data_IF_924302489834
#
_entry.id   IF_924302489834
#
_cell.length_a   1.000
_cell.length_b   1.000
_cell.length_c   1.000
_cell.angle_alpha   90.00
_cell.angle_beta   90.00
_cell.angle_gamma   90.00
#
_symmetry.space_group_name_H-M   'P 1'
#
loop_
_entity.id
_entity.type
_entity.pdbx_description
1 polymer ?
#
# COMPACT_ATOMS: atom_id res chain seq x y z
N UNK A 1 29.22 4.20 -8.66
CA UNK A 1 30.05 5.19 -8.72
C UNK A 1 30.38 5.36 -7.02
N UNK A 2 31.70 4.64 -6.70
CA UNK A 2 31.95 5.17 -5.19
C UNK A 2 32.17 6.73 -4.93
N UNK A 3 31.37 6.96 -4.24
CA UNK A 3 31.15 8.10 -3.40
C UNK A 3 32.37 8.18 -2.85
N UNK A 4 33.37 9.38 -3.22
CA UNK A 4 34.72 9.28 -1.93
C UNK A 4 34.40 9.38 -0.57
N UNK A 5 34.44 8.10 0.01
CA UNK A 5 34.15 8.19 1.44
C UNK A 5 35.68 8.73 1.66
N UNK A 6 35.24 9.99 2.46
CA UNK A 6 36.49 10.92 3.05
C UNK A 6 37.44 9.86 3.62
N UNK A 7 38.58 10.20 3.70
CA UNK A 7 39.51 9.05 4.33
C UNK A 7 39.22 8.97 6.02
N UNK A 8 39.08 10.04 6.52
CA UNK A 8 38.14 10.50 8.22
C UNK A 8 37.25 9.43 8.26
N UNK A 9 36.42 9.07 7.73
CA UNK A 9 34.93 8.04 7.43
C UNK A 9 35.16 6.72 7.21
N UNK A 10 37.07 5.96 7.04
CA UNK A 10 36.97 4.71 6.72
C UNK A 10 37.89 4.21 8.23
N UNK A 11 37.08 4.06 9.52
CA UNK A 11 37.49 3.20 10.15
C UNK A 11 37.69 1.67 10.55
N UNK A 12 38.00 0.93 9.14
CA UNK A 12 38.15 0.11 8.78
C UNK A 12 40.45 0.10 8.35
N UNK A 13 40.83 1.28 8.50
CA UNK A 13 42.02 1.74 8.15
C UNK A 13 43.01 1.49 9.03
N UNK A 14 41.99 1.94 10.04
CA UNK A 14 42.63 2.42 11.80
C UNK A 14 43.20 1.32 12.56
N UNK A 15 44.43 1.54 13.16
CA UNK A 15 45.26 0.57 13.70
C UNK A 15 45.03 0.68 15.56
N UNK A 16 44.64 2.04 16.14
CA UNK A 16 43.96 1.96 17.19
C UNK A 16 42.74 1.91 17.12
N UNK A 17 41.90 1.18 18.68
CA UNK A 17 40.36 0.66 18.62
C UNK A 17 39.82 1.95 19.08
N UNK A 18 40.42 2.90 19.43
CA UNK A 18 39.74 3.45 20.69
C UNK A 18 39.08 4.96 19.53
N UNK A 19 40.40 5.18 18.42
CA UNK A 19 39.84 6.11 17.12
C UNK A 19 38.84 5.12 16.41
N UNK A 20 38.73 3.96 16.04
CA UNK A 20 37.79 3.25 15.04
C UNK A 20 36.64 3.63 16.01
N UNK A 21 36.46 3.23 16.75
CA UNK A 21 35.44 3.29 18.29
C UNK A 21 34.68 5.04 17.90
N UNK A 22 35.51 5.79 18.07
CA UNK A 22 34.81 7.28 18.16
C UNK A 22 34.03 7.46 16.64
N UNK A 23 35.05 6.77 15.50
CA UNK A 23 34.36 7.12 13.49
C UNK A 23 33.38 6.38 13.62
N UNK A 24 33.11 5.26 14.40
CA UNK A 24 31.90 4.46 14.26
C UNK A 24 30.37 4.79 14.78
N UNK A 25 31.09 5.31 16.07
CA UNK A 25 29.63 6.08 16.94
C UNK A 25 29.52 7.45 16.22
N UNK A 26 30.08 8.13 15.49
CA UNK A 26 30.35 9.51 14.55
C UNK A 26 28.57 8.74 13.53
N UNK A 27 29.65 8.00 12.90
CA UNK A 27 28.48 7.73 11.80
C UNK A 27 27.44 6.69 12.05
N UNK A 28 27.49 5.97 12.98
CA UNK A 28 26.18 5.98 14.04
C UNK A 28 25.43 6.57 14.06
N UNK A 29 25.79 7.67 14.90
CA UNK A 29 25.03 8.98 15.23
C UNK A 29 24.32 9.26 14.06
N UNK A 30 25.25 9.99 13.27
CA UNK A 30 24.44 10.72 11.62
C UNK A 30 23.26 9.42 10.81
N UNK A 31 23.51 8.16 10.54
CA UNK A 31 22.64 7.15 10.16
C UNK A 31 21.55 7.51 11.00
N UNK A 32 21.67 7.27 12.77
CA UNK A 32 20.29 7.97 13.52
C UNK A 32 19.89 8.95 12.94
N UNK A 33 20.40 9.72 12.83
CA UNK A 33 19.56 11.22 12.85
C UNK A 33 18.60 11.63 11.48
N UNK A 34 19.58 11.11 10.29
CA UNK A 34 18.76 11.11 8.80
C UNK A 34 17.88 9.96 9.19
N UNK A 35 17.81 8.78 9.60
CA UNK A 35 16.83 7.76 9.34
C UNK A 35 15.29 8.31 10.42
N UNK A 36 15.72 9.11 11.47
CA UNK A 36 14.78 10.04 12.32
C UNK A 36 14.22 10.87 11.38
N UNK A 37 15.08 11.89 10.73
CA UNK A 37 14.20 12.70 9.60
C UNK A 37 13.30 11.79 8.54
N UNK A 38 14.48 11.17 7.51
CA UNK A 38 13.54 10.54 6.78
C UNK A 38 12.18 9.77 7.08
N UNK A 39 11.85 9.17 8.59
CA UNK A 39 10.52 8.88 9.24
C UNK A 39 9.99 9.63 9.45
N UNK A 40 10.15 11.02 9.68
CA UNK A 40 9.45 12.04 9.94
C UNK A 40 8.64 11.99 8.52
N UNK A 41 9.27 12.44 7.46
CA UNK A 41 9.42 12.96 6.34
C UNK A 41 8.13 11.69 5.93
N UNK A 42 8.74 10.43 5.94
CA UNK A 42 8.20 9.18 5.30
C UNK A 42 6.33 9.30 6.10
N UNK A 43 6.38 9.42 7.36
CA UNK A 43 5.18 9.49 8.06
C UNK A 43 3.69 11.15 7.60
N UNK A 44 4.79 12.00 6.94
CA UNK A 44 3.94 12.99 6.75
C UNK A 44 3.55 12.79 5.12
N UNK A 45 4.20 12.28 4.28
CA UNK A 45 4.03 11.90 3.33
C UNK A 45 2.91 10.48 3.16
N UNK A 46 2.89 9.36 3.92
CA UNK A 46 1.79 8.30 4.39
C UNK A 46 0.39 9.44 4.96
N UNK A 47 0.73 10.47 5.78
CA UNK A 47 -0.58 10.85 5.98
C UNK A 47 -0.74 11.59 5.02
N UNK A 48 -0.56 12.31 4.20
CA UNK A 48 -0.95 13.35 3.05
C UNK A 48 -1.82 11.78 1.61
N UNK A 49 -0.79 10.62 1.97
CA UNK A 49 -1.33 9.91 0.80
C UNK A 49 -2.85 9.41 1.25
N UNK A 50 -3.22 8.97 2.39
CA UNK A 50 -4.21 8.50 3.20
C UNK A 50 -5.27 9.38 2.91
N UNK A 51 -5.25 10.93 3.09
CA UNK A 51 -6.04 12.16 3.05
C UNK A 51 -6.36 12.45 1.19
N UNK A 52 -5.74 11.65 0.46
CA UNK A 52 -5.60 11.82 -0.61
C UNK A 52 -6.03 10.82 -1.49
N UNK A 53 -6.13 8.95 -1.32
CA UNK A 53 -6.14 8.57 -1.02
C UNK A 53 -7.73 8.05 -1.32
N UNK A 54 -8.41 8.41 -0.10
CA UNK A 54 -9.72 8.12 -0.36
C UNK A 54 -10.66 9.12 -1.40
N UNK A 55 -9.93 9.80 -1.76
CA UNK A 55 -10.34 10.25 -3.72
C UNK A 55 -10.15 9.84 -4.93
N UNK A 56 -8.46 9.28 -4.57
CA UNK A 56 -7.31 9.09 -5.80
C UNK A 56 -8.14 8.05 -6.64
N UNK A 57 -8.30 6.91 -5.86
CA UNK A 57 -9.23 5.63 -6.51
C UNK A 57 -10.43 5.80 -6.69
N UNK A 58 -11.19 6.99 -6.56
CA UNK A 58 -12.77 6.79 -6.98
C UNK A 58 -13.18 7.28 -8.00
N UNK A 59 -13.69 6.66 -9.10
CA UNK A 59 -14.24 7.18 -9.96
C UNK A 59 -15.05 8.60 -9.92
N UNK A 60 -14.40 9.35 -10.49
CA UNK A 60 -15.67 10.84 -10.67
C UNK A 60 -16.60 10.98 -10.84
N UNK A 61 -17.29 12.03 -9.94
CA UNK A 61 -18.47 11.66 -9.76
C UNK A 61 -19.10 12.65 -11.62
N UNK A 62 -20.06 11.99 -12.42
CA UNK A 62 -20.52 13.06 -13.59
C UNK A 62 -20.42 14.17 -13.57
N UNK A 63 -20.89 14.70 -12.16
CA UNK A 63 -20.95 16.24 -11.84
C UNK A 63 -19.94 16.69 -11.82
N UNK A 64 -18.49 16.21 -11.29
CA UNK A 64 -17.06 17.00 -11.43
C UNK A 64 -16.03 17.18 -12.75
N UNK A 65 -17.13 16.46 -13.74
CA UNK A 65 -16.23 16.39 -14.74
C UNK A 65 -16.88 17.21 -15.69
N UNK A 66 -16.20 18.44 -16.20
CA UNK A 66 -16.25 19.58 -16.91
C UNK A 66 -16.62 18.93 -18.53
N UNK A 67 -17.85 19.29 -19.35
CA UNK A 67 -17.90 19.08 -20.05
C UNK A 67 -17.28 19.94 -21.44
N UNK A 68 -15.88 19.29 -21.66
CA UNK A 68 -14.69 20.16 -22.66
C UNK A 68 -15.57 19.75 -24.24
N UNK A 69 -16.71 20.61 -24.64
CA UNK A 69 -17.09 20.99 -26.02
C UNK A 69 -15.83 21.06 -27.05
N UNK A 70 -15.12 19.64 -27.11
CA UNK A 70 -14.31 19.65 -28.58
C UNK A 70 -15.07 19.61 -29.72
N UNK A 71 -15.92 20.35 -30.19
CA UNK A 71 -16.80 20.55 -31.51
C UNK A 71 -16.19 20.47 -32.97
N UNK A 72 -15.58 19.96 -32.91
CA UNK A 72 -14.16 19.59 -34.04
C UNK A 72 -14.46 18.51 -35.32
N UNK A 73 -15.02 17.27 -34.36
CA UNK A 73 -15.67 15.92 -35.47
C UNK A 73 -16.69 16.37 -36.22
N UNK A 74 -17.67 16.01 -37.47
CA UNK A 74 -18.96 15.86 -37.80
C UNK A 74 -19.73 14.63 -37.12
N UNK A 75 -18.99 13.88 -36.54
CA UNK A 75 -20.25 13.09 -35.78
C UNK A 75 -20.27 13.38 -34.09
N UNK A 76 -19.75 14.33 -33.96
CA UNK A 76 -19.86 15.00 -32.49
C UNK A 76 -18.30 14.29 -31.60
N UNK A 77 -18.23 15.15 -30.27
CA UNK A 77 -17.42 14.79 -29.88
C UNK A 77 -18.26 13.71 -28.57
N UNK A 78 -17.02 13.04 -27.95
CA UNK A 78 -17.72 12.14 -26.78
C UNK A 78 -17.96 12.40 -25.35
N UNK A 79 -18.83 12.59 -24.82
CA UNK A 79 -19.35 13.10 -23.40
C UNK A 79 -18.32 12.14 -22.69
N UNK A 80 -17.67 12.40 -21.80
CA UNK A 80 -17.09 11.35 -20.74
C UNK A 80 -17.93 11.65 -19.36
N UNK A 81 -18.49 12.68 -19.37
CA UNK A 81 -19.77 12.74 -18.29
C UNK A 81 -20.63 11.65 -18.79
N UNK A 82 -21.24 11.39 -20.02
CA UNK A 82 -22.22 10.45 -20.23
C UNK A 82 -21.87 9.02 -20.17
N UNK A 83 -20.12 8.86 -20.49
CA UNK A 83 -19.52 7.39 -20.24
C UNK A 83 -19.55 7.12 -18.52
N UNK A 84 -19.49 8.07 -17.67
CA UNK A 84 -19.05 7.73 -16.12
C UNK A 84 -20.59 8.01 -15.98
N UNK A 85 -21.76 8.39 -16.00
CA UNK A 85 -23.37 8.17 -15.58
C UNK A 85 -23.64 7.40 -15.84
N UNK A 86 -23.41 6.44 -17.16
CA UNK A 86 -23.69 5.38 -17.88
C UNK A 86 -22.96 4.67 -16.81
N UNK A 87 -22.01 4.28 -16.72
CA UNK A 87 -21.21 3.66 -15.76
C UNK A 87 -21.58 3.24 -14.63
N UNK A 88 -21.88 4.65 -13.69
CA UNK A 88 -22.30 4.58 -12.23
C UNK A 88 -24.18 3.75 -12.63
N UNK A 89 -24.75 4.24 -13.03
CA UNK A 89 -26.26 4.10 -13.14
C UNK A 89 -25.90 1.72 -13.63
N UNK A 90 -25.23 1.40 -14.01
CA UNK A 90 -25.09 -0.30 -14.59
C UNK A 90 -24.37 -0.75 -13.40
N UNK A 91 -23.58 -0.06 -12.11
CA UNK A 91 -22.92 -0.46 -11.36
C UNK A 91 -23.90 -0.44 -9.90
N UNK A 92 -24.82 0.36 -9.82
CA UNK A 92 -25.28 0.43 -9.36
C UNK A 92 -26.54 -1.11 -9.52
N UNK A 93 -27.11 -1.13 -10.79
CA UNK A 93 -28.29 -2.19 -10.57
C UNK A 93 -27.23 -3.24 -10.53
N UNK A 94 -26.32 -3.36 -10.70
CA UNK A 94 -25.35 -4.63 -10.80
C UNK A 94 -24.74 -5.42 -8.84
N UNK A 95 -24.44 -4.17 -8.42
CA UNK A 95 -25.10 -3.94 -7.08
C UNK A 95 -25.92 -4.46 -6.16
N UNK A 96 -27.02 -4.08 -6.82
CA UNK A 96 -28.17 -4.26 -6.03
C UNK A 96 -29.17 -5.91 -6.49
N UNK A 97 -28.00 -6.16 -8.04
CA UNK A 97 -28.34 -7.34 -8.14
C UNK A 97 -27.73 -8.69 -7.88
N UNK A 98 -26.11 -8.54 -7.67
CA UNK A 98 -25.23 -9.25 -6.35
C UNK A 98 -25.96 -9.16 -5.01
N UNK A 99 -26.41 -8.12 -4.44
CA UNK A 99 -26.76 -8.12 -3.40
C UNK A 99 -27.78 -9.21 -2.73
N UNK A 100 -28.90 -8.88 -3.87
CA UNK A 100 -30.25 -10.01 -4.01
C UNK A 100 -29.42 -11.06 -4.52
N UNK A 101 -28.86 -11.97 -5.07
CA UNK A 101 -28.18 -13.16 -5.25
C UNK A 101 -27.89 -13.34 -4.19
N UNK A 102 -26.78 -12.81 -3.23
CA UNK A 102 -25.94 -13.00 -2.23
C UNK A 102 -27.31 -13.16 -0.71
N UNK A 103 -28.23 -12.70 -1.02
CA UNK A 103 -29.01 -12.47 0.86
C UNK A 103 -30.08 -14.06 0.18
N UNK A 104 -29.91 -14.49 -1.40
CA UNK A 104 -30.87 -15.57 -1.79
C UNK A 104 -29.93 -16.95 -0.83
N UNK A 105 -28.47 -17.10 -0.90
CA UNK A 105 -27.98 -18.11 -0.58
C UNK A 105 -27.92 -18.84 0.79
N UNK A 106 -29.05 -18.33 1.79
CA UNK A 106 -29.25 -19.24 2.92
C UNK A 106 -30.11 -20.87 2.59
N UNK A 107 -29.44 -21.58 1.33
CA UNK A 107 -30.13 -22.48 1.28
C UNK A 107 -29.80 -23.79 0.31
N UNK A 108 -28.73 -23.27 -0.26
CA UNK A 108 -27.86 -24.29 -1.51
C UNK A 108 -26.41 -24.27 -1.28
N UNK A 109 -25.74 -24.54 -0.26
CA UNK A 109 -23.93 -24.98 -0.74
C UNK A 109 -23.49 -26.45 -0.04
N UNK A 110 -23.84 -26.63 -1.30
CA UNK A 110 -23.35 -28.16 -1.78
C UNK A 110 -22.39 -28.07 -2.60
N UNK A 111 -21.71 -27.09 -2.60
CA UNK A 111 -19.80 -26.87 -3.23
C UNK A 111 -18.62 -26.82 -2.71
N UNK A 112 -18.50 -27.77 -3.01
CA UNK A 112 -17.22 -28.27 -1.60
C UNK A 112 -15.31 -27.43 -2.30
N UNK A 113 -16.21 -26.23 -3.07
CA UNK A 113 -14.78 -25.01 -3.02
C UNK A 113 -14.71 -24.00 -2.29
N UNK A 114 -15.05 -23.96 -1.07
CA UNK A 114 -14.91 -22.88 -0.52
C UNK A 114 -14.36 -23.38 1.22
N UNK A 115 -14.18 -24.40 1.51
CA UNK A 115 -13.66 -24.67 2.82
C UNK A 115 -11.90 -25.09 2.74
N UNK A 116 -11.49 -24.79 2.07
CA UNK A 116 -9.95 -25.17 2.20
C UNK A 116 -9.14 -24.02 2.60
N UNK A 117 -9.80 -22.56 3.03
CA UNK A 117 -9.24 -21.39 3.72
C UNK A 117 -8.95 -20.95 5.26
N UNK A 118 -10.25 -22.33 5.82
CA UNK A 118 -10.23 -22.21 7.05
C UNK A 118 -9.74 -22.84 8.05
N UNK A 119 -8.92 -24.55 7.47
CA UNK A 119 -8.26 -25.25 7.85
C UNK A 119 -6.79 -24.04 7.77
N UNK A 120 -6.42 -23.63 7.27
CA UNK A 120 -5.09 -22.84 7.47
C UNK A 120 -5.12 -21.64 8.02
N UNK A 121 -6.13 -20.69 8.89
CA UNK A 121 -6.48 -20.01 9.86
C UNK A 121 -6.65 -20.60 11.38
N UNK A 122 -6.51 -22.11 11.77
CA UNK A 122 -6.97 -22.77 12.82
C UNK A 122 -5.21 -23.15 12.86
N UNK A 123 -4.64 -23.31 12.52
CA UNK A 123 -3.16 -24.01 12.84
C UNK A 123 -2.33 -22.81 13.63
N UNK A 124 -1.66 -23.26 14.32
CA UNK A 124 -0.92 -23.02 15.02
C UNK A 124 0.74 -22.71 14.39
N UNK A 125 1.20 -21.40 14.30
CA UNK A 125 2.31 -21.15 13.42
C UNK A 125 3.81 -22.15 13.66
N UNK A 126 4.36 -22.26 12.73
CA UNK A 126 5.25 -23.41 13.01
C UNK A 126 7.07 -22.83 13.95
N UNK A 127 6.58 -21.44 14.23
CA UNK A 127 7.35 -21.18 15.50
C UNK A 127 7.19 -21.57 16.87
N UNK A 128 5.91 -22.05 16.97
CA UNK A 128 5.53 -22.36 18.49
C UNK A 128 5.80 -23.10 18.98
N UNK A 129 6.79 -24.60 18.46
CA UNK A 129 7.18 -26.00 18.77
C UNK A 129 9.20 -25.04 19.18
N UNK A 130 9.09 -23.90 19.21
CA UNK A 130 10.56 -23.37 19.26
C UNK A 130 10.67 -22.56 20.86
N UNK A 131 9.52 -22.15 21.42
CA UNK A 131 9.04 -21.90 22.63
C UNK A 131 9.47 -22.65 24.17
N UNK A 132 9.26 -23.55 23.76
CA UNK A 132 8.74 -25.13 24.72
C UNK A 132 10.43 -25.67 24.79
N UNK A 133 11.18 -25.06 23.91
CA UNK A 133 12.96 -25.89 23.80
C UNK A 133 13.36 -24.72 24.68
N UNK A 134 12.86 -23.64 25.50
CA UNK A 134 14.09 -22.46 25.59
C UNK A 134 13.64 -22.35 27.29
N UNK A 135 12.38 -23.43 27.94
CA UNK A 135 12.11 -23.28 28.83
C UNK A 135 12.45 -24.67 29.80
N UNK A 136 13.55 -25.65 29.52
CA UNK A 136 14.33 -27.02 29.99
C UNK A 136 15.36 -25.99 30.11
#
# INVERSE_FOLDING_TARGET
MNSSISAEEDWTLLDDPNERRKIQNRIAQRKFRDKIRQQKEDTARQANNERLAAGMYMAPCPEDVETTEETGLPWGSFSMKHVIRTGHLREQSSRETSLRTAASDKGVTSRLGLQLVDHFAKGAPAWAAWRDRAAA
#
